data_IF_423557028983
#
_entry.id   IF_423557028983
#
_cell.length_a   1.000
_cell.length_b   1.000
_cell.length_c   1.000
_cell.angle_alpha   90.00
_cell.angle_beta   90.00
_cell.angle_gamma   90.00
#
_symmetry.space_group_name_H-M   'P 1'
#
loop_
_entity.id
_entity.type
_entity.pdbx_description
1 polymer ?
#
# COMPACT_ATOMS: atom_id res chain seq x y z
N UNK A 1 25.78 7.94 -13.75
CA UNK A 1 25.34 9.46 -13.62
C UNK A 1 25.20 10.86 -12.73
N UNK A 2 24.80 11.47 -12.35
CA UNK A 2 24.23 12.59 -11.57
C UNK A 2 23.80 13.34 -12.56
N UNK A 3 22.49 13.45 -12.19
CA UNK A 3 21.27 14.24 -12.96
C UNK A 3 20.78 15.37 -11.68
N UNK A 4 20.63 16.45 -12.04
CA UNK A 4 19.82 17.47 -11.43
C UNK A 4 18.27 18.01 -11.72
N UNK A 5 17.62 17.67 -10.80
CA UNK A 5 15.93 18.44 -11.09
C UNK A 5 15.80 19.30 -10.07
N UNK A 6 15.11 20.18 -10.60
CA UNK A 6 14.17 21.08 -9.60
C UNK A 6 13.26 20.15 -8.55
N UNK A 7 12.75 19.35 -8.84
CA UNK A 7 11.64 19.02 -7.63
C UNK A 7 12.03 17.74 -7.84
N UNK A 8 11.75 16.54 -6.91
CA UNK A 8 11.58 15.13 -6.45
C UNK A 8 10.07 14.82 -6.10
N UNK A 9 9.51 14.02 -7.13
CA UNK A 9 8.55 13.01 -6.24
C UNK A 9 8.40 11.64 -5.71
N UNK A 10 8.56 11.44 -4.39
CA UNK A 10 8.43 9.86 -4.00
C UNK A 10 7.48 9.67 -4.31
N UNK A 11 7.30 8.17 -5.37
CA UNK A 11 6.12 8.00 -5.48
C UNK A 11 6.60 6.64 -5.12
N UNK A 12 7.05 6.09 -3.95
CA UNK A 12 7.72 4.82 -3.38
C UNK A 12 7.09 4.35 -2.03
N UNK A 13 6.96 3.32 -0.93
CA UNK A 13 6.54 3.00 0.01
C UNK A 13 7.29 4.05 1.24
N UNK A 14 6.41 4.27 2.05
CA UNK A 14 7.17 5.27 2.93
C UNK A 14 8.30 5.23 4.06
N UNK A 15 8.39 3.99 4.52
CA UNK A 15 9.62 3.00 4.75
C UNK A 15 10.93 3.24 4.02
N UNK A 16 10.88 3.42 2.98
CA UNK A 16 11.98 3.45 1.88
C UNK A 16 12.41 4.92 1.64
N UNK A 17 11.59 5.99 2.12
CA UNK A 17 11.89 7.27 1.74
C UNK A 17 13.21 7.81 2.16
N UNK A 18 13.18 7.28 3.94
CA UNK A 18 14.59 7.66 4.20
C UNK A 18 16.12 6.95 3.74
N UNK A 19 16.05 6.02 3.16
CA UNK A 19 16.79 5.07 2.56
C UNK A 19 17.14 5.95 1.21
N UNK A 20 16.39 6.58 0.59
CA UNK A 20 16.87 7.16 -0.73
C UNK A 20 17.28 8.31 -0.71
N UNK A 21 16.67 9.05 0.79
CA UNK A 21 17.41 10.83 0.65
C UNK A 21 18.87 10.30 1.08
N UNK A 22 19.81 11.08 0.51
CA UNK A 22 21.17 10.74 1.12
C UNK A 22 21.73 11.70 2.04
N UNK A 23 20.88 12.71 2.34
CA UNK A 23 21.17 13.93 3.25
C UNK A 23 19.61 14.35 4.00
N UNK A 24 18.97 13.56 4.65
CA UNK A 24 17.34 14.30 4.88
C UNK A 24 17.58 15.14 5.57
N UNK A 25 16.82 16.22 6.08
CA UNK A 25 16.48 17.18 6.61
C UNK A 25 15.88 16.54 8.26
N UNK A 26 16.37 17.10 9.18
CA UNK A 26 15.38 16.50 10.52
C UNK A 26 14.48 16.23 10.72
N UNK A 27 13.32 17.15 10.29
CA UNK A 27 11.78 16.98 9.92
C UNK A 27 11.81 15.71 8.90
N UNK A 28 12.35 16.09 8.15
CA UNK A 28 12.04 14.57 7.04
C UNK A 28 12.36 13.24 7.58
N UNK A 29 13.00 13.16 8.51
CA UNK A 29 13.37 12.14 9.18
C UNK A 29 12.62 11.76 10.44
N UNK A 30 11.74 12.81 11.22
CA UNK A 30 11.19 12.46 12.04
C UNK A 30 9.54 12.41 11.61
N UNK A 31 9.35 12.81 9.95
CA UNK A 31 8.34 12.66 9.51
C UNK A 31 8.02 10.69 8.93
N UNK A 32 9.31 10.37 8.65
CA UNK A 32 9.56 9.01 8.28
C UNK A 32 9.52 8.03 9.34
N UNK A 33 10.39 8.30 10.15
CA UNK A 33 11.27 7.34 11.16
C UNK A 33 9.65 6.09 11.63
N UNK A 34 8.44 6.45 12.04
CA UNK A 34 7.60 5.28 12.23
C UNK A 34 7.36 4.79 11.21
N UNK A 35 7.58 5.02 10.08
CA UNK A 35 7.02 4.37 9.29
C UNK A 35 8.02 2.95 8.68
N UNK A 36 7.42 1.64 9.00
CA UNK A 36 8.19 0.33 8.66
C UNK A 36 7.44 -0.28 7.51
N UNK A 37 8.31 -1.04 6.81
CA UNK A 37 7.94 -1.87 5.91
C UNK A 37 6.72 -3.07 6.18
N UNK A 38 5.73 -3.87 5.71
CA UNK A 38 5.30 -4.93 6.19
C UNK A 38 5.50 -5.70 5.13
N UNK A 39 6.03 -6.88 5.33
CA UNK A 39 6.22 -8.19 4.21
C UNK A 39 4.79 -9.33 4.20
N UNK A 40 4.13 -9.22 3.38
CA UNK A 40 2.95 -10.27 3.70
C UNK A 40 3.25 -11.06 2.35
N UNK A 41 2.56 -12.02 2.43
CA UNK A 41 2.80 -13.56 1.28
C UNK A 41 0.65 -13.43 0.73
N UNK A 42 0.81 -13.55 -0.56
CA UNK A 42 -0.61 -14.52 -1.05
C UNK A 42 -0.43 -15.22 -1.36
N UNK A 43 -1.44 -16.19 -1.51
CA UNK A 43 -0.99 -17.72 -2.48
C UNK A 43 -2.94 -17.30 -3.54
N UNK A 44 -2.42 -18.01 -4.93
CA UNK A 44 -3.24 -17.60 -5.65
C UNK A 44 -3.90 -19.03 -5.54
N UNK A 45 -4.67 -19.88 -5.28
CA UNK A 45 -5.46 -21.15 -5.17
C UNK A 45 -6.43 -21.71 -5.49
N UNK A 46 -6.68 -22.95 -5.64
CA UNK A 46 -8.30 -23.45 -6.27
C UNK A 46 -8.44 -24.84 -5.38
N UNK A 47 -7.80 -24.56 -3.73
CA UNK A 47 -8.43 -25.18 -2.77
C UNK A 47 -9.91 -24.93 -2.55
N UNK A 48 -11.17 -25.71 -2.68
CA UNK A 48 -12.13 -25.27 -2.14
C UNK A 48 -12.04 -26.56 -0.31
N UNK A 49 -11.63 -27.62 -0.53
CA UNK A 49 -11.11 -28.36 0.98
C UNK A 49 -11.11 -27.60 1.63
N UNK A 50 -10.01 -26.42 1.79
CA UNK A 50 -10.13 -25.47 2.85
C UNK A 50 -11.06 -24.97 3.98
N UNK A 51 -12.23 -25.56 3.41
CA UNK A 51 -13.45 -25.14 3.96
C UNK A 51 -14.10 -26.03 4.90
N UNK A 52 -13.69 -27.23 4.92
CA UNK A 52 -14.16 -28.62 5.11
C UNK A 52 -13.96 -28.81 6.68
N UNK A 53 -13.11 -28.26 7.29
CA UNK A 53 -13.25 -28.16 9.22
C UNK A 53 -14.18 -27.29 9.58
N UNK A 54 -15.03 -26.25 8.91
CA UNK A 54 -15.82 -25.01 9.23
C UNK A 54 -17.32 -25.49 8.90
N UNK A 55 -17.65 -26.66 8.57
CA UNK A 55 -18.72 -27.36 7.41
C UNK A 55 -19.20 -25.78 7.00
N UNK A 56 -18.31 -24.84 6.45
CA UNK A 56 -19.10 -23.92 5.61
C UNK A 56 -19.48 -24.28 4.29
N UNK A 57 -20.60 -24.15 3.62
CA UNK A 57 -21.26 -24.77 2.36
C UNK A 57 -21.22 -23.39 0.84
N UNK A 58 -21.50 -22.17 1.63
CA UNK A 58 -21.07 -21.49 0.76
C UNK A 58 -20.79 -20.13 1.48
N UNK A 59 -19.39 -19.76 0.66
CA UNK A 59 -18.47 -18.65 1.64
C UNK A 59 -19.21 -17.42 1.09
N UNK A 60 -18.72 -15.86 1.41
CA UNK A 60 -18.40 -14.73 1.22
C UNK A 60 -17.70 -14.27 0.16
N UNK A 61 -17.52 -13.47 -0.24
CA UNK A 61 -16.73 -12.59 -0.84
C UNK A 61 -15.01 -13.05 -0.71
N UNK A 62 -15.00 -12.75 0.67
CA UNK A 62 -14.01 -12.63 1.86
C UNK A 62 -14.49 -13.27 3.37
N UNK A 63 -13.52 -14.10 3.26
CA UNK A 63 -13.99 -15.02 4.56
C UNK A 63 -12.26 -14.99 5.41
N UNK A 64 -12.67 -14.15 6.52
CA UNK A 64 -11.97 -14.42 7.43
C UNK A 64 -11.76 -15.57 8.78
N UNK A 65 -10.29 -15.82 8.84
CA UNK A 65 -9.49 -17.08 9.71
C UNK A 65 -9.28 -16.64 10.66
N UNK A 66 -9.01 -17.03 11.68
CA UNK A 66 -8.07 -16.73 12.76
C UNK A 66 -7.00 -17.75 13.02
N UNK A 67 -6.12 -17.74 12.81
CA UNK A 67 -4.80 -18.68 12.32
C UNK A 67 -4.11 -19.20 13.22
N UNK A 68 -4.11 -18.33 14.71
CA UNK A 68 -3.38 -18.40 15.68
C UNK A 68 -4.57 -17.76 17.12
N UNK A 69 -5.05 -18.68 17.87
CA UNK A 69 -6.47 -17.76 18.65
C UNK A 69 -5.18 -17.05 20.32
N UNK A 70 -3.72 -17.91 20.16
CA UNK A 70 -3.39 -17.37 20.80
C UNK A 70 -2.52 -16.60 21.03
N UNK A 71 -1.97 -15.85 19.46
CA UNK A 71 -1.49 -14.77 19.25
C UNK A 71 -1.98 -14.09 18.30
N UNK A 72 -3.72 -13.94 18.01
CA UNK A 72 -4.37 -13.40 17.41
C UNK A 72 -4.36 -12.62 16.21
N UNK A 73 -3.65 -13.68 15.68
CA UNK A 73 -3.23 -13.82 14.07
C UNK A 73 -4.36 -14.26 13.29
N UNK A 74 -4.58 -13.26 11.99
CA UNK A 74 -5.80 -13.31 11.21
C UNK A 74 -5.60 -13.95 9.61
N UNK A 75 -5.68 -14.89 8.97
CA UNK A 75 -6.08 -14.55 7.59
C UNK A 75 -7.39 -14.44 6.63
N UNK A 76 -7.12 -14.18 5.74
CA UNK A 76 -8.48 -14.01 4.75
C UNK A 76 -7.95 -14.62 3.61
N UNK A 77 -9.30 -15.48 2.87
CA UNK A 77 -9.93 -15.93 1.69
C UNK A 77 -10.35 -15.01 0.68
N UNK A 78 -10.05 -14.78 -0.59
CA UNK A 78 -11.18 -14.08 -1.20
C UNK A 78 -11.56 -14.59 -2.34
N UNK A 79 -12.91 -14.66 -2.73
CA UNK A 79 -13.47 -15.83 -3.42
C UNK A 79 -13.08 -14.94 -5.07
N UNK A 80 -11.97 -14.64 -5.76
CA UNK A 80 -12.00 -14.42 -7.07
C UNK A 80 -13.20 -14.22 -8.13
N UNK A 81 -13.65 -15.31 -8.56
CA UNK A 81 -14.94 -15.68 -9.15
C UNK A 81 -15.84 -14.70 -8.86
N UNK A 82 -16.54 -14.54 -7.38
CA UNK A 82 -17.51 -13.71 -7.16
C UNK A 82 -16.53 -12.02 -7.32
N UNK A 83 -15.90 -11.70 -7.17
CA UNK A 83 -15.29 -10.98 -7.06
C UNK A 83 -14.81 -9.89 -8.51
N UNK A 84 -14.54 -10.91 -9.38
CA UNK A 84 -14.11 -10.66 -10.68
C UNK A 84 -15.36 -10.85 -11.91
N UNK A 85 -16.14 -11.71 -11.41
CA UNK A 85 -17.35 -12.06 -12.36
C UNK A 85 -16.70 -12.88 -12.81
N UNK A 86 -15.70 -13.89 -12.27
CA UNK A 86 -15.18 -14.99 -13.52
C UNK A 86 -16.36 -16.15 -13.74
N UNK A 87 -16.61 -16.32 -14.48
CA UNK A 87 -17.46 -17.63 -15.14
C UNK A 87 -16.69 -18.81 -15.23
N UNK A 88 -16.19 -20.00 -13.77
CA UNK A 88 -16.05 -21.14 -14.29
C UNK A 88 -16.23 -22.17 -13.29
N UNK A 89 -16.43 -23.39 -13.47
CA UNK A 89 -16.37 -24.01 -12.70
C UNK A 89 -15.40 -24.83 -11.95
N UNK A 90 -14.13 -24.14 -11.96
CA UNK A 90 -13.05 -24.39 -11.04
C UNK A 90 -13.03 -23.03 -9.77
N UNK A 91 -13.01 -22.71 -8.63
CA UNK A 91 -12.92 -21.75 -7.55
C UNK A 91 -11.67 -20.86 -7.85
N UNK A 92 -11.43 -19.74 -7.75
CA UNK A 92 -10.22 -19.02 -7.71
C UNK A 92 -9.96 -18.19 -6.34
N UNK A 93 -9.31 -18.54 -5.82
CA UNK A 93 -9.29 -17.57 -4.56
C UNK A 93 -7.80 -16.81 -4.20
N UNK A 94 -7.91 -16.08 -3.78
CA UNK A 94 -6.69 -15.37 -3.01
C UNK A 94 -6.55 -15.62 -1.54
N UNK A 95 -5.86 -16.06 -1.40
CA UNK A 95 -5.29 -16.14 0.30
C UNK A 95 -4.34 -15.55 0.75
N UNK A 96 -4.56 -14.85 1.72
CA UNK A 96 -3.36 -14.27 2.82
C UNK A 96 -3.15 -14.74 4.18
N UNK A 97 -2.12 -15.03 4.76
CA UNK A 97 -1.56 -15.35 5.52
C UNK A 97 -2.24 -17.11 6.34
N UNK A 98 -2.64 -17.69 5.09
CA UNK A 98 -3.69 -19.10 5.41
C UNK A 98 -2.55 -20.06 4.68
N UNK A 99 -1.34 -19.74 4.29
CA UNK A 99 -0.17 -21.11 3.66
C UNK A 99 -0.35 -22.16 4.58
N UNK A 100 -0.80 -22.65 5.77
CA UNK A 100 -0.72 -23.70 6.50
C UNK A 100 -2.23 -24.57 5.96
N UNK A 101 -2.76 -23.80 5.70
CA UNK A 101 -4.90 -24.16 5.41
C UNK A 101 -4.84 -24.49 4.13
N UNK A 102 -3.93 -24.21 3.01
CA UNK A 102 -3.77 -24.46 1.89
C UNK A 102 -3.71 -25.87 1.32
N UNK A 103 -3.98 -27.02 0.47
CA UNK A 103 -3.18 -28.06 -0.03
C UNK A 103 -2.02 -27.32 -1.26
N UNK A 104 -0.83 -27.77 -0.93
CA UNK A 104 0.19 -27.54 -1.95
C UNK A 104 -0.24 -27.27 -3.20
N UNK A 105 -0.72 -28.62 -3.40
CA UNK A 105 -1.32 -29.08 -5.10
C UNK A 105 -2.40 -27.87 -5.71
N UNK A 106 -3.12 -27.19 -4.74
CA UNK A 106 -3.83 -26.33 -5.46
C UNK A 106 -3.20 -24.90 -5.12
N UNK A 107 -2.05 -24.78 -4.95
CA UNK A 107 -1.92 -23.80 -5.60
C UNK A 107 -1.04 -23.46 -6.74
N UNK A 108 -1.32 -22.39 -7.02
CA UNK A 108 -0.82 -21.82 -8.20
C UNK A 108 -0.10 -20.83 -8.42
N UNK A 109 -0.13 -19.89 -7.62
CA UNK A 109 1.41 -19.07 -7.48
C UNK A 109 1.51 -18.44 -5.96
N UNK A 110 2.65 -17.91 -5.96
CA UNK A 110 2.57 -17.52 -4.72
C UNK A 110 3.53 -16.16 -4.79
N UNK A 111 2.78 -14.76 -4.70
CA UNK A 111 3.52 -13.48 -4.28
C UNK A 111 3.51 -12.79 -2.70
N UNK A 112 4.99 -12.33 -3.05
CA UNK A 112 5.38 -11.56 -1.72
C UNK A 112 5.04 -10.15 -2.56
N UNK A 113 4.41 -9.46 -1.09
CA UNK A 113 4.20 -7.91 -0.98
C UNK A 113 5.12 -7.50 0.20
N UNK A 114 5.46 -6.02 -0.46
CA UNK A 114 5.75 -4.84 0.41
C UNK A 114 4.75 -3.63 0.53
N UNK A 115 4.26 -3.53 1.71
CA UNK A 115 3.40 -2.90 1.95
C UNK A 115 3.40 -2.17 3.16
N UNK A 116 2.90 -0.88 3.20
CA UNK A 116 3.43 -0.05 4.51
C UNK A 116 2.28 -0.24 5.67
N UNK A 117 3.53 -0.48 6.78
CA UNK A 117 2.18 -1.01 8.36
C UNK A 117 2.21 0.04 8.86
N UNK A 118 0.87 -0.01 8.81
CA UNK A 118 0.03 1.54 8.92
C UNK A 118 -0.17 0.76 10.70
N UNK A 119 1.02 1.76 11.42
CA UNK A 119 0.72 2.02 13.32
C UNK A 119 -0.02 3.35 13.29
N UNK A 120 -0.59 3.15 15.00
CA UNK A 120 -0.67 4.79 15.51
C UNK A 120 -0.14 5.59 14.67
N UNK A 121 1.57 5.85 15.13
CA UNK A 121 2.64 6.65 15.05
C UNK A 121 2.64 7.00 13.54
N UNK A 122 2.55 6.43 12.41
CA UNK A 122 2.62 6.44 11.20
C UNK A 122 1.15 6.94 10.90
N UNK A 123 0.27 7.31 11.72
CA UNK A 123 -1.06 7.62 10.80
C UNK A 123 -0.88 9.17 11.30
N UNK A 124 -0.26 9.27 12.48
CA UNK A 124 0.11 10.65 13.24
C UNK A 124 0.87 11.12 11.95
N UNK A 125 1.52 10.93 12.00
CA UNK A 125 2.84 11.35 10.62
C UNK A 125 2.09 11.30 9.34
N UNK A 126 1.57 10.94 8.91
CA UNK A 126 0.93 11.57 7.57
C UNK A 126 0.25 12.37 7.82
N UNK A 127 -0.50 13.31 8.54
CA UNK A 127 -1.09 14.21 7.99
C UNK A 127 -0.09 15.30 8.11
N UNK A 128 1.20 15.15 8.94
CA UNK A 128 2.10 16.09 8.52
C UNK A 128 3.16 15.90 7.32
N UNK A 129 3.13 14.86 7.11
CA UNK A 129 3.48 14.78 5.61
C UNK A 129 3.13 15.14 4.31
N UNK A 130 1.39 15.43 4.42
CA UNK A 130 0.42 16.20 3.77
C UNK A 130 0.23 17.49 3.52
N UNK A 131 0.86 18.15 4.90
CA UNK A 131 0.54 19.59 5.28
C UNK A 131 2.13 20.08 4.91
N UNK A 132 3.03 19.79 4.76
CA UNK A 132 4.13 20.11 4.27
C UNK A 132 4.59 19.42 3.26
N UNK A 133 4.01 18.70 2.59
CA UNK A 133 4.29 18.21 1.09
C UNK A 133 5.05 19.20 0.46
N UNK A 134 5.97 19.21 -0.42
CA UNK A 134 6.87 20.47 -1.31
C UNK A 134 7.91 20.74 -0.29
N UNK A 135 7.97 20.71 0.90
CA UNK A 135 9.30 21.44 1.31
C UNK A 135 10.51 20.70 1.14
N UNK A 136 11.13 21.59 0.54
CA UNK A 136 13.09 21.26 0.16
C UNK A 136 12.55 20.69 -0.86
N UNK A 137 11.80 21.20 -1.99
CA UNK A 137 11.36 20.70 -3.29
C UNK A 137 10.94 18.94 -3.50
N UNK A 138 11.25 18.75 -2.39
CA UNK A 138 10.15 17.48 -1.79
C UNK A 138 9.01 16.56 -1.97
N UNK A 139 8.37 16.03 -2.75
CA UNK A 139 6.87 15.04 -2.72
C UNK A 139 6.80 14.12 -2.23
N UNK A 140 5.68 13.75 -1.78
CA UNK A 140 5.39 12.57 -1.62
C UNK A 140 3.94 11.98 -1.28
N UNK A 141 3.64 10.93 -3.17
CA UNK A 141 2.55 10.51 -3.22
C UNK A 141 2.40 8.90 -2.88
N UNK A 142 1.19 8.33 -2.76
CA UNK A 142 0.87 7.06 -2.88
C UNK A 142 -0.34 7.00 -2.02
N UNK A 143 -0.87 5.52 -2.10
CA UNK A 143 -2.30 5.18 -1.40
C UNK A 143 -2.11 5.51 0.35
N UNK A 144 -0.92 5.41 1.09
CA UNK A 144 -0.41 5.42 2.46
C UNK A 144 -0.78 6.95 2.70
N UNK A 145 -1.31 7.86 2.04
CA UNK A 145 -1.23 9.05 2.27
C UNK A 145 -3.17 9.54 2.23
N UNK A 146 -3.85 8.39 1.80
CA UNK A 146 -4.97 8.17 1.81
C UNK A 146 -5.75 7.16 1.95
N UNK A 147 -6.89 6.61 1.62
CA UNK A 147 -7.10 5.37 2.20
C UNK A 147 -6.77 3.87 1.88
N UNK A 148 -5.48 3.74 1.37
CA UNK A 148 -4.60 2.67 1.58
C UNK A 148 -4.78 2.09 0.30
N UNK A 149 -5.47 2.82 -0.59
CA UNK A 149 -6.00 1.61 -1.84
C UNK A 149 -5.72 2.79 -3.28
N UNK A 150 -6.13 2.26 -4.29
CA UNK A 150 -5.99 3.19 -5.21
C UNK A 150 -6.30 4.76 -5.66
N UNK A 151 -7.61 5.16 -5.06
CA UNK A 151 -8.08 6.02 -5.10
C UNK A 151 -7.28 7.37 -3.92
N UNK A 152 -6.86 6.44 -2.94
CA UNK A 152 -5.77 7.07 -1.84
C UNK A 152 -4.78 7.87 -2.88
N UNK A 153 -4.19 6.39 -3.68
CA UNK A 153 -2.80 6.84 -4.47
C UNK A 153 -2.90 8.04 -5.62
N UNK A 154 -4.10 7.90 -6.55
CA UNK A 154 -4.18 8.26 -7.41
C UNK A 154 -4.51 10.07 -6.64
N UNK A 155 -5.76 10.23 -5.70
CA UNK A 155 -5.74 11.81 -5.15
C UNK A 155 -4.10 12.27 -4.68
N UNK A 156 -4.10 11.85 -3.95
CA UNK A 156 -2.48 11.97 -3.35
C UNK A 156 -1.57 12.47 -4.82
N UNK A 157 -1.45 12.30 -5.45
CA UNK A 157 -0.73 12.37 -6.89
C UNK A 157 -1.63 13.69 -7.62
N UNK A 158 -2.35 13.87 -7.51
CA UNK A 158 -3.42 14.69 -8.11
C UNK A 158 -3.21 16.24 -6.99
N UNK A 159 -3.37 16.08 -6.43
CA UNK A 159 -2.48 16.98 -4.98
C UNK A 159 -1.69 18.13 -5.32
N UNK A 160 -0.49 16.58 -5.60
CA UNK A 160 1.01 17.16 -5.67
C UNK A 160 1.04 17.86 -7.09
N UNK A 161 0.31 17.00 -8.08
CA UNK A 161 0.63 17.71 -9.33
C UNK A 161 -0.32 19.00 -9.41
N UNK A 162 -1.14 19.79 -8.45
CA UNK A 162 -1.76 20.89 -8.73
C UNK A 162 -0.75 21.66 -7.78
N UNK A 163 -0.17 21.42 -7.09
CA UNK A 163 0.71 22.14 -5.72
C UNK A 163 1.61 23.16 -7.35
N UNK A 164 2.17 21.28 -7.32
CA UNK A 164 3.65 22.02 -8.41
C UNK A 164 3.31 23.13 -9.42
N UNK A 165 1.90 23.02 -10.60
CA UNK A 165 1.59 23.52 -11.28
C UNK A 165 0.87 25.18 -10.65
N UNK A 166 0.94 25.30 -9.61
CA UNK A 166 0.45 26.60 -8.78
C UNK A 166 1.75 27.30 -8.79
N UNK A 167 2.43 26.94 -7.88
CA UNK A 167 3.95 27.14 -7.52
C UNK A 167 4.64 27.69 -9.34
N UNK A 168 4.56 26.72 -10.09
CA UNK A 168 5.20 27.25 -11.35
C UNK A 168 4.62 28.29 -11.92
N UNK A 169 2.97 28.60 -12.06
CA UNK A 169 2.39 29.56 -12.78
C UNK A 169 2.91 30.94 -11.51
N UNK A 170 2.94 30.76 -10.32
CA UNK A 170 3.38 31.46 -9.21
C UNK A 170 4.80 32.33 -9.65
N UNK A 171 5.81 31.69 -9.58
CA UNK A 171 7.00 31.77 -10.42
C UNK A 171 6.79 32.26 -11.66
N UNK A 172 6.17 32.18 -12.65
CA UNK A 172 6.72 32.58 -13.81
C UNK A 172 6.17 34.20 -13.75
N UNK A 173 4.48 34.05 -12.78
CA UNK A 173 3.93 36.01 -12.73
C UNK A 173 4.85 36.98 -12.27
N UNK A 174 6.19 36.51 -11.18
CA UNK A 174 7.24 37.51 -10.23
C UNK A 174 7.39 37.46 -11.40
N UNK A 175 8.71 36.85 -11.91
CA UNK A 175 9.56 36.91 -13.54
C UNK A 175 8.90 38.29 -14.59
N UNK A 176 7.61 38.33 -15.00
CA UNK A 176 7.11 38.84 -15.88
C UNK A 176 6.94 40.15 -15.36
N UNK A 177 6.81 40.40 -14.20
CA UNK A 177 6.43 41.53 -13.12
C UNK A 177 7.90 42.61 -13.04
N UNK A 178 8.84 42.37 -12.68
CA UNK A 178 10.63 42.03 -12.87
C UNK A 178 11.30 42.52 -13.83
#
# INVERSE_FOLDING_TARGET
KTQEFDKVVFATPPDVVLKLLADPHPDEIARFAAWQGNHVQTLLHTDAGMYAPYQVKEGSEFDFFETDKQQGNWGYNARLNQLCGISSPVQYSLAFNLESSIAPDCILHIQQHHTPLYTVAAFRDRQEIIATNGQYDTYHVGAYLGDGLHEGAITSAIRVAKSIFNETEVKNKKTVLA
#
